data_IF_028102143519
#
_entry.id   IF_028102143519
#
_cell.length_a   1.000
_cell.length_b   1.000
_cell.length_c   1.000
_cell.angle_alpha   90.00
_cell.angle_beta   90.00
_cell.angle_gamma   90.00
#
_symmetry.space_group_name_H-M   'P 1'
#
loop_
_entity.id
_entity.type
_entity.pdbx_description
1 polymer ?
#
# COMPACT_ATOMS: atom_id res chain seq x y z
N UNK A 1 28.26 10.75 -5.55
CA UNK A 1 28.39 11.30 -4.19
C UNK A 1 28.27 10.19 -3.01
N UNK A 2 29.47 9.98 -2.39
CA UNK A 2 29.03 8.07 -1.80
C UNK A 2 28.89 8.57 -0.29
N UNK A 3 27.23 8.01 0.07
CA UNK A 3 26.68 8.79 1.27
C UNK A 3 27.52 8.38 2.34
N UNK A 4 27.59 8.88 2.99
CA UNK A 4 28.03 8.35 4.57
C UNK A 4 27.30 7.06 5.59
N UNK A 5 28.16 6.28 5.75
CA UNK A 5 27.31 5.57 6.43
C UNK A 5 27.55 5.60 7.72
N UNK A 6 26.79 6.42 8.48
CA UNK A 6 26.49 7.37 9.37
C UNK A 6 25.96 5.67 10.87
N UNK A 7 27.46 5.30 11.28
CA UNK A 7 27.33 4.77 12.18
C UNK A 7 27.02 5.42 13.88
N UNK A 8 25.65 4.29 14.24
CA UNK A 8 24.89 5.08 15.07
C UNK A 8 25.73 4.69 15.99
N UNK A 9 25.94 5.81 17.06
CA UNK A 9 26.87 5.88 18.49
C UNK A 9 26.32 4.79 19.16
N UNK A 10 27.30 4.18 19.62
CA UNK A 10 26.30 2.73 20.78
C UNK A 10 25.66 3.69 22.15
N UNK A 11 24.52 2.97 22.18
CA UNK A 11 23.73 3.50 23.26
C UNK A 11 22.07 4.64 23.03
N UNK A 12 22.12 4.48 21.84
CA UNK A 12 20.65 5.68 21.83
C UNK A 12 20.08 4.46 21.02
N UNK A 13 18.32 4.49 21.26
CA UNK A 13 17.83 3.10 20.64
C UNK A 13 17.77 3.99 19.04
N UNK A 14 17.08 3.60 18.04
CA UNK A 14 16.71 3.95 17.10
C UNK A 14 15.99 5.02 16.95
N UNK A 15 16.28 5.97 15.62
CA UNK A 15 15.04 7.16 15.71
C UNK A 15 13.42 6.30 15.59
N UNK A 16 13.15 5.13 14.79
CA UNK A 16 12.02 4.51 14.82
C UNK A 16 12.14 3.35 14.72
N UNK A 17 12.47 3.00 16.45
CA UNK A 17 12.61 1.99 17.15
C UNK A 17 10.99 2.09 17.85
N UNK A 18 10.00 0.62 17.02
CA UNK A 18 9.38 -0.45 17.69
C UNK A 18 8.04 0.77 16.51
N UNK A 19 8.24 0.74 15.51
CA UNK A 19 7.69 1.57 13.88
C UNK A 19 6.82 0.15 13.91
N UNK A 20 5.38 0.38 13.01
CA UNK A 20 4.68 -0.21 12.42
C UNK A 20 5.02 0.43 10.80
N UNK A 21 6.08 -0.72 9.87
CA UNK A 21 6.11 0.48 9.00
C UNK A 21 4.99 -0.83 7.88
N UNK A 22 4.22 0.45 7.42
CA UNK A 22 3.08 0.15 6.77
C UNK A 22 3.01 -0.31 4.99
N UNK A 23 4.57 -0.27 4.51
CA UNK A 23 4.66 -0.17 3.17
C UNK A 23 6.20 -0.73 2.86
N UNK A 24 6.32 -1.91 2.60
CA UNK A 24 7.27 -2.74 2.07
C UNK A 24 6.78 -3.84 1.24
N UNK A 25 7.74 -3.65 0.15
CA UNK A 25 7.70 -4.38 -1.10
C UNK A 25 8.46 -5.89 -0.83
N UNK A 26 8.15 -6.53 -1.02
CA UNK A 26 8.45 -8.29 -1.38
C UNK A 26 8.61 -8.70 -2.96
N UNK A 27 9.78 -8.59 -3.44
CA UNK A 27 10.17 -8.36 -4.84
C UNK A 27 9.93 -9.90 -5.10
N UNK A 28 8.97 -10.71 -6.24
CA UNK A 28 9.18 -11.74 -6.78
C UNK A 28 10.35 -12.06 -7.16
N UNK A 29 11.14 -12.51 -7.40
CA UNK A 29 12.51 -13.00 -8.22
C UNK A 29 12.23 -13.00 -9.22
N UNK A 30 11.38 -13.99 -10.04
CA UNK A 30 10.58 -14.36 -11.05
C UNK A 30 9.74 -15.35 -11.14
N UNK A 31 9.40 -15.50 -12.27
CA UNK A 31 7.96 -16.04 -12.38
C UNK A 31 8.05 -17.88 -11.75
N UNK A 32 8.87 -18.42 -11.93
CA UNK A 32 9.59 -19.60 -11.34
C UNK A 32 9.45 -19.87 -9.72
N UNK A 33 9.43 -19.16 -8.93
CA UNK A 33 9.40 -19.26 -8.12
C UNK A 33 7.88 -18.99 -7.07
N UNK A 34 6.82 -18.64 -8.07
CA UNK A 34 5.60 -18.84 -8.05
C UNK A 34 4.80 -20.44 -8.60
N UNK A 35 5.64 -21.04 -9.08
CA UNK A 35 5.11 -22.35 -10.21
C UNK A 35 5.19 -23.62 -8.93
N UNK A 36 5.53 -23.71 -7.61
CA UNK A 36 5.05 -24.44 -6.83
C UNK A 36 3.64 -24.03 -6.42
N UNK A 37 3.10 -22.83 -6.47
CA UNK A 37 1.87 -22.39 -5.97
C UNK A 37 0.88 -22.62 -6.83
N UNK A 38 0.92 -22.88 -8.34
CA UNK A 38 0.08 -23.00 -9.42
C UNK A 38 -0.31 -24.63 -8.73
N UNK A 39 -1.71 -24.75 -9.71
CA UNK A 39 -2.36 -25.72 -10.29
C UNK A 39 -1.39 -26.27 -11.44
N UNK A 40 -1.88 -27.89 -11.64
CA UNK A 40 -0.97 -27.90 -12.88
C UNK A 40 -1.54 -27.58 -14.29
N UNK A 41 -2.99 -27.23 -14.52
CA UNK A 41 -3.61 -26.46 -15.63
C UNK A 41 -2.23 -24.84 -15.98
N UNK A 42 -2.44 -24.27 -15.23
CA UNK A 42 -1.41 -22.90 -15.54
C UNK A 42 0.16 -22.82 -15.24
N UNK A 43 0.63 -24.17 -14.45
CA UNK A 43 2.24 -24.77 -14.72
C UNK A 43 2.74 -24.84 -15.91
N UNK A 44 1.67 -25.83 -17.02
CA UNK A 44 1.90 -26.07 -17.79
C UNK A 44 1.84 -25.02 -18.85
N UNK A 45 0.85 -24.43 -18.65
CA UNK A 45 -0.18 -23.13 -19.56
C UNK A 45 1.70 -21.83 -19.68
N UNK A 46 1.78 -21.92 -18.35
CA UNK A 46 3.40 -20.96 -18.38
C UNK A 46 4.32 -21.80 -19.16
N UNK A 47 4.94 -23.11 -18.71
CA UNK A 47 5.63 -23.68 -19.84
C UNK A 47 5.54 -23.61 -21.64
N UNK A 48 4.10 -24.05 -21.68
CA UNK A 48 3.88 -23.87 -23.24
C UNK A 48 4.22 -22.74 -23.77
N UNK A 49 3.51 -21.47 -23.04
CA UNK A 49 3.61 -20.51 -23.83
C UNK A 49 4.61 -18.89 -23.31
N UNK A 50 6.06 -19.69 -22.78
CA UNK A 50 6.97 -19.25 -22.23
C UNK A 50 6.63 -17.57 -21.22
N UNK A 51 5.47 -17.71 -20.86
CA UNK A 51 5.11 -16.99 -19.94
C UNK A 51 6.30 -16.61 -18.34
N UNK A 52 6.97 -17.59 -18.44
CA UNK A 52 8.09 -17.68 -17.47
C UNK A 52 9.27 -16.14 -17.57
N UNK A 53 8.95 -16.02 -18.86
CA UNK A 53 9.93 -14.81 -18.90
C UNK A 53 9.54 -13.38 -19.21
N UNK A 54 8.15 -13.30 -18.97
CA UNK A 54 7.51 -12.25 -18.36
C UNK A 54 8.02 -11.55 -17.25
N UNK A 55 8.62 -10.18 -17.26
CA UNK A 55 8.62 -9.27 -16.38
C UNK A 55 7.44 -8.88 -15.76
N UNK A 56 6.75 -9.24 -15.00
CA UNK A 56 5.46 -8.40 -14.57
C UNK A 56 6.08 -7.27 -13.24
N UNK A 57 5.43 -5.78 -13.47
CA UNK A 57 6.11 -4.66 -12.44
C UNK A 57 4.91 -4.16 -12.40
N UNK A 58 4.31 -3.37 -11.65
CA UNK A 58 3.55 -2.44 -11.75
C UNK A 58 4.10 -0.96 -10.80
N UNK A 59 5.34 -1.37 -10.50
CA UNK A 59 5.92 0.14 -10.11
C UNK A 59 6.31 1.34 -10.92
N UNK A 60 6.12 1.13 -12.18
CA UNK A 60 6.72 2.32 -13.22
C UNK A 60 6.13 2.10 -14.45
N UNK A 61 5.71 3.52 -14.56
CA UNK A 61 5.70 3.61 -16.30
C UNK A 61 6.25 5.41 -16.60
N UNK A 62 6.69 5.21 -17.45
CA UNK A 62 6.90 4.50 -19.18
C UNK A 62 7.32 2.67 -18.50
N UNK A 63 7.21 2.12 -19.80
CA UNK A 63 7.90 1.18 -19.67
C UNK A 63 9.23 0.99 -19.78
N UNK A 64 9.67 0.01 -19.39
CA UNK A 64 11.82 0.36 -19.10
C UNK A 64 11.99 1.73 -18.01
N UNK A 65 11.17 2.48 -17.63
CA UNK A 65 11.77 2.98 -16.45
C UNK A 65 12.69 2.41 -15.93
N UNK A 66 14.00 2.81 -14.85
CA UNK A 66 14.77 2.57 -14.45
C UNK A 66 13.90 2.43 -12.67
N UNK A 67 14.11 0.94 -12.29
CA UNK A 67 13.46 0.72 -11.21
C UNK A 67 14.41 1.31 -9.81
N UNK A 68 13.30 2.26 -9.38
CA UNK A 68 13.57 3.08 -8.57
C UNK A 68 14.01 2.65 -7.20
N UNK A 69 15.48 1.80 -7.12
CA UNK A 69 15.82 1.26 -5.28
C UNK A 69 16.60 2.18 -5.10
N UNK A 70 16.96 2.22 -3.70
CA UNK A 70 17.97 3.00 -2.95
C UNK A 70 19.03 3.20 -2.86
N UNK A 71 20.07 3.46 -3.08
CA UNK A 71 21.37 2.85 -3.91
C UNK A 71 22.01 1.83 -2.87
N UNK A 72 21.86 2.34 -1.36
CA UNK A 72 22.34 1.42 -0.10
C UNK A 72 21.56 -0.07 0.15
N UNK A 73 20.46 -0.18 -0.64
CA UNK A 73 19.21 -1.14 -0.04
C UNK A 73 19.60 -2.09 -1.80
N UNK A 74 20.63 -2.04 -2.48
CA UNK A 74 20.53 -2.86 -4.02
C UNK A 74 21.21 -4.23 -3.28
N UNK A 75 20.72 -5.06 -4.30
CA UNK A 75 21.19 -6.13 -3.50
C UNK A 75 22.24 -6.97 -4.43
N UNK A 76 23.51 -7.63 -4.47
CA UNK A 76 24.80 -7.97 -5.05
C UNK A 76 23.97 -8.94 -6.46
N UNK A 77 24.83 -9.02 -7.09
CA UNK A 77 25.05 -10.10 -8.57
C UNK A 77 23.23 -9.76 -9.02
N UNK A 78 23.19 -8.66 -8.95
CA UNK A 78 22.23 -8.29 -9.91
C UNK A 78 20.59 -9.10 -9.45
N UNK A 79 20.49 -9.44 -8.29
CA UNK A 79 19.59 -9.52 -7.85
C UNK A 79 18.50 -8.59 -7.57
N UNK A 80 17.25 -9.29 -7.67
CA UNK A 80 16.22 -7.69 -7.53
C UNK A 80 15.74 -7.37 -6.27
N UNK A 81 16.01 -5.94 -6.06
CA UNK A 81 15.55 -5.08 -5.11
C UNK A 81 14.64 -5.85 -4.01
N UNK A 82 14.44 -6.24 -2.95
CA UNK A 82 13.49 -6.47 -1.93
C UNK A 82 13.01 -7.97 -2.39
N UNK A 83 13.85 -8.84 -3.40
CA UNK A 83 13.40 -10.30 -3.69
C UNK A 83 14.56 -10.87 -2.01
N UNK A 84 15.01 -10.35 -0.99
CA UNK A 84 15.40 -11.40 -0.17
C UNK A 84 14.70 -10.74 1.83
N UNK A 85 14.44 -11.57 2.30
CA UNK A 85 14.15 -11.53 3.25
C UNK A 85 14.47 -11.15 4.22
N UNK A 86 16.15 -11.87 3.94
CA UNK A 86 17.44 -11.24 5.18
C UNK A 86 18.01 -9.85 5.00
N UNK A 87 18.04 -9.75 3.15
CA UNK A 87 18.60 -8.21 3.58
C UNK A 87 17.44 -7.14 3.77
N UNK A 88 15.65 -7.46 3.81
CA UNK A 88 14.70 -6.66 4.66
C UNK A 88 14.94 -6.65 6.20
N UNK A 89 15.37 -7.71 6.50
CA UNK A 89 15.49 -7.56 8.05
C UNK A 89 17.00 -6.77 8.34
N UNK A 90 17.99 -6.75 7.49
CA UNK A 90 19.02 -6.23 7.83
C UNK A 90 18.96 -4.53 7.42
N UNK A 91 18.36 -4.33 6.38
CA UNK A 91 18.48 -3.12 5.98
C UNK A 91 16.79 -2.08 7.01
N UNK A 92 15.86 -2.92 6.78
CA UNK A 92 15.01 -1.82 7.77
C UNK A 92 14.42 -2.54 9.02
N UNK A 93 13.64 -3.67 9.43
CA UNK A 93 13.27 -4.36 10.46
C UNK A 93 14.31 -4.39 11.45
N UNK A 94 15.70 -4.85 11.15
CA UNK A 94 15.96 -4.46 12.61
C UNK A 94 16.63 -3.45 13.21
N UNK A 95 17.14 -2.57 12.09
CA UNK A 95 17.44 -1.20 12.08
C UNK A 95 16.65 -0.22 12.64
N UNK A 96 15.01 -0.30 12.48
CA UNK A 96 14.48 0.30 13.24
C UNK A 96 13.59 -0.25 13.93
N UNK A 97 14.12 -1.44 14.59
CA UNK A 97 13.21 -2.56 15.52
C UNK A 97 12.17 -2.76 15.67
N UNK A 98 11.64 -2.67 14.47
CA UNK A 98 10.14 -2.46 13.94
C UNK A 98 9.10 -3.56 14.43
N UNK A 99 8.46 -2.88 15.07
CA UNK A 99 7.31 -4.03 15.87
C UNK A 99 6.69 -5.19 14.49
N UNK A 100 6.20 -4.41 13.86
CA UNK A 100 5.53 -4.64 12.24
C UNK A 100 6.03 -4.17 11.32
N UNK A 101 5.74 -5.17 10.08
CA UNK A 101 6.10 -4.36 8.53
C UNK A 101 5.33 -5.20 7.70
N UNK A 102 4.09 -4.72 7.08
CA UNK A 102 2.85 -4.55 5.94
C UNK A 102 3.44 -4.91 4.99
N UNK A 103 3.94 -6.15 3.89
CA UNK A 103 3.90 -6.58 2.75
C UNK A 103 3.16 -5.66 1.84
N UNK A 104 3.27 -5.73 0.87
CA UNK A 104 2.81 -4.92 -0.19
C UNK A 104 2.98 -5.96 -1.58
N UNK A 105 3.07 -6.43 -1.91
CA UNK A 105 3.25 -7.29 -3.43
C UNK A 105 3.31 -6.92 -4.51
N UNK A 106 3.89 -6.34 -4.95
CA UNK A 106 3.54 -5.17 -6.38
C UNK A 106 3.44 -6.34 -7.94
N UNK A 107 3.36 -7.32 -7.62
CA UNK A 107 3.83 -8.64 -8.54
C UNK A 107 2.73 -8.11 -9.20
N UNK A 108 2.75 -7.68 -10.21
CA UNK A 108 1.94 -7.33 -11.56
C UNK A 108 0.87 -8.66 -12.30
N UNK A 109 0.37 -9.33 -10.83
CA UNK A 109 -0.69 -10.16 -11.38
C UNK A 109 -1.70 -9.77 -11.93
N UNK A 110 -2.27 -8.98 -11.15
CA UNK A 110 -3.83 -7.86 -11.23
C UNK A 110 -3.67 -7.46 -12.85
N UNK A 111 -2.80 -7.58 -13.53
CA UNK A 111 -2.36 -6.71 -15.21
C UNK A 111 -3.26 -8.18 -15.98
N UNK A 112 -2.87 -8.98 -15.77
CA UNK A 112 -3.82 -9.93 -16.87
C UNK A 112 -4.93 -9.56 -16.93
N UNK A 113 -5.12 -9.80 -18.68
CA UNK A 113 -6.39 -9.30 -18.99
C UNK A 113 -7.66 -10.65 -18.60
N UNK A 114 -6.88 -12.19 -18.78
CA UNK A 114 -7.80 -13.21 -18.45
C UNK A 114 -7.97 -13.10 -17.21
N UNK A 115 -9.16 -13.14 -16.49
CA UNK A 115 -9.25 -12.72 -15.42
C UNK A 115 -9.12 -14.14 -14.39
N UNK A 116 -9.37 -15.70 -14.86
CA UNK A 116 -8.99 -16.44 -14.36
C UNK A 116 -7.42 -16.43 -13.92
N UNK A 117 -6.34 -16.64 -15.29
CA UNK A 117 -4.75 -16.49 -15.19
C UNK A 117 -4.72 -15.13 -14.04
N UNK A 118 -5.33 -14.11 -13.81
CA UNK A 118 -5.11 -13.15 -12.85
C UNK A 118 -5.60 -13.48 -11.64
N UNK A 119 -6.66 -14.27 -11.27
CA UNK A 119 -6.82 -14.57 -9.89
C UNK A 119 -5.82 -15.95 -9.40
N UNK A 120 -5.26 -16.99 -10.83
CA UNK A 120 -4.45 -18.06 -10.35
C UNK A 120 -3.08 -17.44 -9.65
N UNK A 121 -3.01 -16.14 -10.56
CA UNK A 121 -1.36 -15.87 -10.00
C UNK A 121 -1.86 -15.08 -8.95
N UNK A 122 -3.13 -14.35 -8.98
CA UNK A 122 -2.65 -13.42 -7.32
C UNK A 122 -2.65 -14.68 -6.08
N UNK A 123 -3.62 -15.98 -6.23
CA UNK A 123 -3.34 -16.55 -5.53
C UNK A 123 -1.46 -17.54 -5.02
N UNK A 124 -1.30 -17.70 -6.14
CA UNK A 124 0.68 -18.12 -6.23
C UNK A 124 1.14 -17.10 -5.64
N UNK A 125 0.91 -16.04 -5.91
CA UNK A 125 0.94 -14.45 -4.67
C UNK A 125 1.14 -15.00 -3.46
N UNK A 126 0.22 -14.87 -3.16
CA UNK A 126 -0.77 -14.62 -1.71
C UNK A 126 0.25 -16.13 -1.16
N UNK A 127 0.22 -17.28 -1.96
CA UNK A 127 0.65 -18.26 -0.93
C UNK A 127 2.12 -18.28 -1.13
N UNK A 128 3.03 -17.53 -1.83
CA UNK A 128 4.67 -17.28 -2.16
C UNK A 128 4.83 -16.74 -0.65
N UNK A 129 3.99 -15.26 -0.42
CA UNK A 129 4.30 -14.13 0.74
C UNK A 129 4.19 -14.87 2.03
N UNK A 130 3.24 -15.98 2.20
CA UNK A 130 2.95 -16.52 3.31
C UNK A 130 3.97 -17.16 3.71
N UNK A 131 4.04 -18.38 2.43
CA UNK A 131 5.19 -19.24 2.87
C UNK A 131 6.81 -18.89 2.98
N UNK A 132 7.04 -17.87 2.57
CA UNK A 132 8.29 -17.28 2.18
C UNK A 132 8.44 -16.12 2.99
N UNK A 133 7.73 -15.96 3.52
CA UNK A 133 7.93 -14.18 4.28
C UNK A 133 6.75 -14.42 5.91
N UNK A 134 5.63 -14.35 5.71
CA UNK A 134 4.96 -14.33 6.91
C UNK A 134 5.47 -15.57 7.95
N UNK A 135 5.66 -16.65 7.50
CA UNK A 135 6.07 -18.19 7.84
C UNK A 135 7.85 -17.80 8.11
N UNK A 136 8.61 -16.92 8.23
CA UNK A 136 9.99 -16.87 8.47
C UNK A 136 10.36 -15.64 9.17
N UNK A 137 9.08 -14.49 9.48
CA UNK A 137 9.53 -13.75 10.03
C UNK A 137 8.25 -13.20 10.72
N UNK A 138 7.82 -13.37 12.01
CA UNK A 138 6.46 -13.31 13.10
C UNK A 138 6.40 -11.61 12.90
N UNK A 139 7.38 -10.52 12.55
CA UNK A 139 6.98 -9.46 12.64
C UNK A 139 6.41 -8.59 11.36
N UNK A 140 6.41 -9.85 10.38
CA UNK A 140 5.47 -9.34 9.00
C UNK A 140 4.27 -9.71 8.93
N UNK A 141 3.63 -8.86 8.51
CA UNK A 141 1.80 -8.58 8.14
C UNK A 141 1.88 -8.68 6.42
N UNK A 142 0.99 -8.66 5.86
CA UNK A 142 0.73 -8.94 4.58
C UNK A 142 -0.84 -7.88 3.78
N UNK A 143 -0.39 -7.75 2.23
CA UNK A 143 -1.93 -7.41 1.84
C UNK A 143 -2.04 -8.34 0.92
N UNK A 144 -3.75 -8.85 1.01
CA UNK A 144 -4.08 -9.74 0.00
C UNK A 144 -4.15 -9.33 -1.27
N UNK A 145 -3.13 -9.63 -2.60
CA UNK A 145 -3.57 -9.40 -3.52
C UNK A 145 -4.42 -9.83 -4.70
N UNK A 146 -5.56 -9.28 -5.08
CA UNK A 146 -6.64 -9.71 -5.66
C UNK A 146 -7.09 -9.46 -6.92
N UNK A 147 -7.11 -10.12 -8.10
CA UNK A 147 -8.15 -9.87 -9.26
C UNK A 147 -9.02 -8.86 -9.78
N UNK A 148 -9.06 -7.74 -9.14
CA UNK A 148 -10.18 -6.68 -8.45
C UNK A 148 -11.03 -6.71 -9.53
N UNK A 149 -10.31 -6.86 -11.53
CA UNK A 149 -11.69 -6.49 -12.08
C UNK A 149 -12.47 -8.03 -12.46
N UNK A 150 -12.58 -8.82 -11.43
CA UNK A 150 -13.66 -9.94 -11.45
C UNK A 150 -13.87 -9.86 -9.76
N UNK A 151 -15.25 -9.32 -9.41
CA UNK A 151 -15.18 -9.38 -8.00
C UNK A 151 -15.64 -10.35 -7.53
N UNK A 152 -15.85 -11.81 -8.27
CA UNK A 152 -15.97 -12.58 -7.54
C UNK A 152 -14.80 -13.80 -7.39
N UNK A 153 -14.26 -13.65 -8.10
CA UNK A 153 -13.06 -14.12 -7.73
C UNK A 153 -11.70 -13.55 -6.63
N UNK A 154 -12.22 -12.56 -6.77
CA UNK A 154 -11.74 -11.30 -5.83
C UNK A 154 -12.22 -11.81 -4.23
N UNK A 155 -13.24 -11.47 -3.96
CA UNK A 155 -14.20 -12.26 -3.09
C UNK A 155 -13.64 -13.91 -2.69
N UNK A 156 -13.39 -14.62 -3.32
CA UNK A 156 -13.19 -15.90 -3.02
C UNK A 156 -11.42 -16.18 -2.58
N UNK A 157 -10.96 -15.02 -3.03
CA UNK A 157 -9.34 -15.14 -2.90
C UNK A 157 -8.85 -14.56 -1.44
N UNK A 158 -9.95 -13.78 -0.88
CA UNK A 158 -9.95 -12.74 0.00
C UNK A 158 -10.55 -13.82 1.82
N UNK A 159 -11.60 -14.82 1.11
CA UNK A 159 -12.44 -16.09 1.77
C UNK A 159 -11.37 -17.02 2.14
N UNK A 160 -10.54 -16.96 1.38
CA UNK A 160 -9.42 -18.03 1.31
C UNK A 160 -8.47 -17.72 1.97
N UNK A 161 -8.44 -16.36 2.53
CA UNK A 161 -7.13 -15.69 3.57
C UNK A 161 -8.04 -15.43 4.32
N UNK A 162 -8.92 -15.06 4.86
CA UNK A 162 -9.93 -14.70 6.13
C UNK A 162 -9.08 -15.09 7.17
N UNK A 163 -9.21 -16.60 7.47
CA UNK A 163 -8.46 -16.64 8.84
C UNK A 163 -7.33 -16.98 9.37
N UNK A 164 -6.44 -16.62 7.71
CA UNK A 164 -5.03 -15.85 8.84
C UNK A 164 -4.73 -14.87 8.40
N UNK A 165 -4.92 -14.44 10.13
CA UNK A 165 -4.83 -12.93 10.81
C UNK A 165 -3.78 -12.10 10.49
N UNK A 166 -2.71 -12.87 9.82
CA UNK A 166 -1.12 -12.02 9.43
C UNK A 166 -2.02 -11.12 8.23
N UNK A 167 -2.67 -11.90 6.85
CA UNK A 167 -3.33 -10.34 6.24
C UNK A 167 -4.43 -9.37 7.06
N UNK A 168 -3.59 -8.09 6.60
CA UNK A 168 -4.20 -7.11 7.07
C UNK A 168 -5.34 -5.99 6.64
N UNK A 169 -4.89 -6.36 5.01
CA UNK A 169 -5.63 -5.53 4.37
C UNK A 169 -5.60 -6.33 2.66
N UNK A 170 -6.63 -5.64 1.99
CA UNK A 170 -6.44 -6.10 0.49
C UNK A 170 -5.90 -4.83 -0.56
N UNK A 171 -4.83 -5.41 -1.33
CA UNK A 171 -3.99 -4.15 -2.08
C UNK A 171 -5.30 -4.22 -3.69
N UNK A 172 -5.30 -3.12 -3.82
CA UNK A 172 -5.93 -2.51 -4.62
C UNK A 172 -4.98 -1.23 -5.32
N UNK A 173 -5.01 -1.23 -6.39
CA UNK A 173 -4.39 -0.15 -7.50
C UNK A 173 -4.88 1.38 -7.86
N UNK A 174 -4.00 2.34 -7.26
CA UNK A 174 -4.75 3.64 -7.61
C UNK A 174 -5.05 3.46 -8.99
N UNK A 175 -4.51 3.05 -10.22
CA UNK A 175 -4.96 3.37 -11.79
C UNK A 175 -5.54 1.86 -12.33
N UNK A 176 -6.71 1.88 -12.47
CA UNK A 176 -7.14 0.78 -13.54
C UNK A 176 -8.23 0.72 -14.17
N UNK A 177 -8.96 0.14 -14.65
CA UNK A 177 -10.36 0.06 -15.17
C UNK A 177 -11.37 0.89 -14.68
N UNK A 178 -11.61 1.16 -13.68
CA UNK A 178 -12.36 1.54 -13.33
C UNK A 178 -12.85 2.70 -12.24
N UNK A 179 -13.52 3.37 -11.76
CA UNK A 179 -12.77 4.11 -10.37
C UNK A 179 -13.53 3.11 -9.10
N UNK A 180 -12.69 3.56 -8.25
CA UNK A 180 -12.77 2.05 -6.78
C UNK A 180 -14.00 2.45 -5.92
N UNK A 181 -15.04 3.60 -6.65
CA UNK A 181 -16.48 3.93 -5.31
C UNK A 181 -17.60 2.71 -6.19
N UNK A 182 -17.02 2.82 -7.49
CA UNK A 182 -18.20 1.67 -8.46
C UNK A 182 -18.62 0.63 -7.62
N UNK A 183 -20.33 0.09 -7.64
CA UNK A 183 -21.10 -0.54 -6.70
C UNK A 183 -20.66 -2.08 -7.06
N UNK A 184 -20.08 -2.16 -8.29
CA UNK A 184 -19.94 -3.79 -8.47
C UNK A 184 -18.30 -4.28 -7.68
N UNK A 185 -17.81 -3.07 -7.10
CA UNK A 185 -16.48 -3.71 -5.83
C UNK A 185 -17.18 -3.72 -4.83
N UNK A 186 -18.26 -3.18 -4.50
CA UNK A 186 -18.76 -3.28 -2.90
C UNK A 186 -19.07 -4.70 -2.14
N UNK A 187 -18.81 -5.70 -2.93
CA UNK A 187 -18.94 -7.41 -2.41
C UNK A 187 -17.71 -7.27 -1.61
N UNK A 188 -16.27 -6.89 -2.23
CA UNK A 188 -14.84 -7.02 -1.86
C UNK A 188 -15.21 -5.84 -0.63
N UNK A 189 -15.54 -5.05 -0.46
CA UNK A 189 -15.73 -3.63 0.54
C UNK A 189 -16.50 -4.38 2.08
N UNK A 190 -17.58 -5.01 1.38
CA UNK A 190 -18.36 -5.57 2.95
C UNK A 190 -17.76 -6.88 3.11
N UNK A 191 -17.01 -7.78 2.33
CA UNK A 191 -15.98 -8.63 3.29
C UNK A 191 -14.74 -8.50 3.65
N UNK A 192 -14.41 -7.52 3.17
CA UNK A 192 -12.85 -6.66 4.01
C UNK A 192 -13.57 -5.93 5.48
N UNK A 193 -14.71 -5.30 5.69
CA UNK A 193 -15.38 -4.42 6.76
C UNK A 193 -16.28 -5.55 7.45
N UNK A 194 -16.45 -6.82 7.39
CA UNK A 194 -16.58 -7.86 7.95
C UNK A 194 -15.39 -8.45 8.64
N UNK A 195 -14.68 -8.75 7.74
CA UNK A 195 -13.32 -9.31 8.42
C UNK A 195 -12.31 -8.59 8.94
N UNK A 196 -12.28 -7.41 9.01
CA UNK A 196 -11.90 -6.39 9.76
C UNK A 196 -10.22 -6.17 8.64
N UNK A 197 -10.37 -6.60 7.12
CA UNK A 197 -9.59 -5.70 6.89
C UNK A 197 -9.49 -4.29 6.04
N UNK A 198 -8.55 -3.21 6.06
CA UNK A 198 -8.39 -2.40 5.76
C UNK A 198 -8.52 -2.44 3.58
N UNK A 199 -8.98 -1.45 3.07
CA UNK A 199 -8.53 -1.62 1.57
C UNK A 199 -7.12 -0.62 1.39
N UNK A 200 -6.01 -1.49 1.36
CA UNK A 200 -4.86 -0.43 0.56
C UNK A 200 -5.21 -0.20 -0.71
N UNK A 201 -5.19 1.07 -1.16
CA UNK A 201 -4.96 1.55 -2.58
C UNK A 201 -3.56 2.00 -2.74
N UNK A 202 -3.09 1.43 -3.39
CA UNK A 202 -1.42 1.58 -4.05
C UNK A 202 -1.18 2.33 -5.17
N UNK A 203 0.05 3.18 -5.06
CA UNK A 203 0.15 4.13 -6.57
C UNK A 203 0.93 2.73 -7.23
N UNK A 204 0.36 3.03 -8.54
CA UNK A 204 0.93 2.25 -9.73
C UNK A 204 -0.60 1.91 -10.59
N UNK A 205 -0.22 1.56 -11.74
CA UNK A 205 -1.06 1.05 -13.20
C UNK A 205 -1.05 0.00 -13.32
N UNK A 206 -2.44 -0.62 -13.95
CA UNK A 206 -2.40 -1.86 -14.89
C UNK A 206 -2.19 -1.16 -16.49
N UNK A 207 -1.23 -0.44 -16.64
CA UNK A 207 -0.86 -0.21 -17.86
C UNK A 207 -1.60 -0.08 -18.83
N UNK A 208 -3.12 -0.43 -18.80
CA UNK A 208 -3.93 -0.13 -19.97
C UNK A 208 -4.42 0.98 -20.40
N UNK A 209 -4.52 1.78 -19.38
CA UNK A 209 -4.97 2.93 -19.56
C UNK A 209 -3.94 4.07 -19.20
N UNK A 210 -4.36 5.77 -19.99
CA UNK A 210 -3.33 6.02 -19.82
C UNK A 210 -2.96 6.92 -18.30
N UNK A 211 -2.10 6.59 -17.56
CA UNK A 211 -2.14 7.19 -16.16
C UNK A 211 -2.80 8.56 -15.88
N UNK A 212 -3.18 9.62 -16.34
CA UNK A 212 -3.12 10.56 -16.33
C UNK A 212 -4.39 11.00 -17.12
N UNK A 213 -5.13 11.93 -16.72
CA UNK A 213 -6.49 12.65 -17.51
C UNK A 213 -5.94 13.55 -18.58
N UNK A 214 -5.08 13.60 -18.45
CA UNK A 214 -4.35 14.42 -20.05
C UNK A 214 -3.96 13.37 -21.20
N UNK A 215 -3.20 12.01 -20.59
CA UNK A 215 -2.88 11.28 -21.72
C UNK A 215 -1.64 10.53 -20.95
N UNK A 216 -0.82 9.82 -22.01
CA UNK A 216 0.35 8.60 -21.64
C UNK A 216 1.34 9.77 -21.20
N UNK A 217 2.21 9.74 -20.00
CA UNK A 217 3.09 9.98 -19.63
C UNK A 217 4.47 9.65 -20.71
N UNK A 218 5.41 10.59 -20.57
CA UNK A 218 7.03 10.60 -21.28
C UNK A 218 7.91 9.69 -20.63
N UNK A 219 7.88 10.15 -19.39
CA UNK A 219 8.80 10.15 -18.36
C UNK A 219 8.07 9.76 -16.96
N UNK A 220 9.20 9.11 -16.26
CA UNK A 220 8.73 8.17 -14.85
C UNK A 220 8.45 9.68 -13.79
N UNK A 221 9.14 10.90 -13.80
CA UNK A 221 8.70 11.93 -13.02
C UNK A 221 7.56 12.17 -13.31
N UNK A 222 6.77 11.96 -14.73
CA UNK A 222 5.92 12.80 -14.81
C UNK A 222 4.07 12.25 -14.55
N UNK A 223 4.68 10.83 -14.39
CA UNK A 223 3.89 9.23 -13.87
C UNK A 223 3.47 9.46 -12.37
N UNK A 224 4.58 9.87 -11.83
CA UNK A 224 4.77 9.52 -10.44
C UNK A 224 4.17 10.88 -9.88
N UNK A 225 4.29 11.62 -10.22
CA UNK A 225 3.73 13.24 -9.69
C UNK A 225 2.10 13.20 -10.14
N UNK A 226 2.21 12.38 -11.12
CA UNK A 226 0.42 12.32 -11.35
C UNK A 226 -0.44 11.50 -10.38
N UNK A 227 0.22 10.90 -9.86
CA UNK A 227 -0.40 9.54 -8.85
C UNK A 227 -1.44 10.33 -7.71
N UNK A 228 -0.88 11.65 -7.35
CA UNK A 228 -1.61 12.43 -6.66
C UNK A 228 -3.24 12.38 -7.39
N UNK A 229 -2.97 12.65 -8.31
CA UNK A 229 -4.57 12.81 -9.10
C UNK A 229 -5.73 11.63 -9.19
N UNK A 230 -4.38 11.07 -9.30
CA UNK A 230 -5.70 9.63 -9.39
C UNK A 230 -5.81 9.29 -7.72
N UNK A 231 -5.17 9.29 -6.37
CA UNK A 231 -6.02 9.43 -5.47
C UNK A 231 -7.13 10.07 -5.04
N UNK A 232 -6.49 11.54 -5.64
CA UNK A 232 -7.90 12.61 -5.79
C UNK A 232 -9.46 11.53 -6.18
N UNK A 233 -9.25 11.12 -7.49
CA UNK A 233 -10.35 10.65 -8.12
C UNK A 233 -10.96 9.54 -7.36
N UNK A 234 -10.05 8.33 -7.08
CA UNK A 234 -10.40 7.20 -6.42
C UNK A 234 -10.89 7.73 -5.12
N UNK A 235 -10.65 8.38 -4.37
CA UNK A 235 -11.53 9.13 -2.73
C UNK A 235 -12.43 9.88 -2.96
N UNK A 236 -12.57 10.90 -4.16
CA UNK A 236 -13.89 11.24 -4.40
C UNK A 236 -14.75 10.29 -5.47
N UNK A 237 -14.75 9.59 -5.93
CA UNK A 237 -15.40 8.16 -6.20
C UNK A 237 -16.04 7.29 -5.52
N UNK A 238 -15.49 7.15 -4.21
CA UNK A 238 -15.69 6.09 -2.98
C UNK A 238 -16.71 6.97 -2.02
N UNK A 239 -16.40 8.17 -1.95
CA UNK A 239 -17.24 9.11 -1.04
C UNK A 239 -18.42 9.52 -2.38
N UNK A 240 -18.24 10.02 -3.30
CA UNK A 240 -19.40 10.06 -3.97
C UNK A 240 -20.60 8.77 -4.36
N UNK A 241 -20.17 7.62 -4.44
CA UNK A 241 -20.83 6.41 -4.40
C UNK A 241 -21.59 6.21 -3.22
N UNK A 242 -20.78 6.38 -2.13
CA UNK A 242 -21.60 6.44 -0.90
C UNK A 242 -20.58 4.58 -0.09
N UNK A 243 -19.51 4.79 -0.83
CA UNK A 243 -18.82 3.20 -0.07
C UNK A 243 -18.93 3.78 1.35
N UNK A 244 -18.58 4.86 1.97
CA UNK A 244 -18.81 4.69 3.24
C UNK A 244 -19.38 4.92 4.34
N UNK A 245 -20.80 5.12 3.69
CA UNK A 245 -22.10 5.38 4.02
C UNK A 245 -22.69 3.58 4.11
N UNK A 246 -22.40 3.44 3.41
CA UNK A 246 -22.31 2.06 2.68
C UNK A 246 -21.53 0.55 4.01
N UNK A 247 -20.53 1.25 4.08
CA UNK A 247 -19.36 0.44 4.73
C UNK A 247 -19.00 1.46 6.28
N UNK A 248 -19.93 1.61 6.95
CA UNK A 248 -18.96 2.75 8.16
C UNK A 248 -17.95 2.02 9.14
N UNK A 249 -17.51 0.91 8.86
CA UNK A 249 -16.37 0.62 9.84
C UNK A 249 -15.19 0.35 8.73
N UNK A 250 -15.02 0.61 7.45
CA UNK A 250 -14.25 0.11 6.18
C UNK A 250 -13.26 1.45 6.99
N UNK A 251 -11.77 0.63 6.63
CA UNK A 251 -10.96 1.66 6.50
C UNK A 251 -10.16 2.01 4.91
N UNK A 252 -9.94 3.19 4.74
CA UNK A 252 -8.97 2.84 3.14
C UNK A 252 -7.15 3.48 3.67
N UNK A 253 -6.63 2.84 3.32
CA UNK A 253 -4.94 3.43 3.25
C UNK A 253 -4.75 3.74 1.72
N UNK A 254 -4.47 4.95 1.77
CA UNK A 254 -3.57 5.31 0.54
C UNK A 254 -2.39 4.98 0.62
N UNK A 255 -1.50 4.54 0.12
CA UNK A 255 -0.02 3.92 0.16
C UNK A 255 0.39 4.23 -1.21
N UNK A 256 1.86 5.16 -0.71
CA UNK A 256 2.75 5.85 -1.83
C UNK A 256 2.27 7.01 -2.56
N UNK A 257 1.05 7.38 -1.60
CA UNK A 257 -0.02 8.45 -2.36
C UNK A 257 0.70 10.21 -2.32
N UNK A 258 1.81 10.04 -1.16
CA UNK A 258 2.15 11.70 -0.77
C UNK A 258 0.44 11.89 -0.04
N UNK A 259 1.22 13.50 0.58
CA UNK A 259 -0.20 13.66 1.75
C UNK A 259 -0.60 15.48 1.13
N UNK A 260 0.40 16.14 0.72
CA UNK A 260 0.26 17.73 0.58
C UNK A 260 -0.62 17.87 -0.46
N UNK A 261 -1.12 17.19 -0.99
CA UNK A 261 -2.25 17.75 -2.28
C UNK A 261 -3.52 17.87 -1.52
N UNK A 262 -3.50 16.63 0.10
CA UNK A 262 -4.98 16.29 0.46
C UNK A 262 -6.05 17.85 1.12
N UNK A 263 -4.87 18.68 1.39
CA UNK A 263 -5.25 19.90 1.95
C UNK A 263 -6.48 20.65 0.84
N UNK A 264 -5.56 20.76 -0.24
CA UNK A 264 -6.34 21.34 -1.44
C UNK A 264 -7.53 20.78 -2.22
N UNK A 265 -7.42 19.46 -2.27
CA UNK A 265 -8.63 18.40 -2.10
C UNK A 265 -9.43 18.37 -1.45
N UNK A 266 -9.91 18.18 -0.13
CA UNK A 266 -10.81 18.31 0.95
C UNK A 266 -11.30 19.57 1.01
N UNK A 267 -10.89 20.74 0.70
CA UNK A 267 -11.28 22.43 0.77
C UNK A 267 -12.43 22.35 -0.94
N UNK A 268 -11.77 21.53 -1.98
CA UNK A 268 -12.38 22.12 -2.98
C UNK A 268 -13.56 20.43 -2.64
N UNK A 269 -13.07 19.86 -2.71
CA UNK A 269 -14.69 18.63 -2.20
C UNK A 269 -15.38 19.14 -1.25
N UNK A 270 -15.47 19.71 -0.10
CA UNK A 270 -16.28 20.02 0.76
C UNK A 270 -17.06 20.98 0.08
N UNK A 271 -16.64 21.89 -0.39
CA UNK A 271 -16.98 23.06 -1.37
C UNK A 271 -18.23 22.57 -2.25
N UNK A 272 -17.50 21.78 -3.50
CA UNK A 272 -18.43 21.48 -4.54
C UNK A 272 -19.99 20.60 -3.74
N UNK A 273 -19.53 19.92 -2.80
CA UNK A 273 -19.99 18.59 -2.41
C UNK A 273 -21.11 19.80 -1.87
N UNK A 274 -21.66 20.82 -0.67
CA UNK A 274 -22.07 21.75 -0.50
C UNK A 274 -22.86 22.36 -1.44
N UNK A 275 -22.78 22.75 -2.75
CA UNK A 275 -23.08 23.20 -3.73
C UNK A 275 -24.21 22.37 -4.29
N UNK A 276 -23.79 21.32 -4.86
CA UNK A 276 -24.30 19.99 -5.42
C UNK A 276 -24.61 18.59 -4.86
N UNK A 277 -24.72 18.24 -3.64
CA UNK A 277 -24.93 17.41 -2.44
C UNK A 277 -26.78 16.81 -2.65
N UNK A 278 -27.33 17.49 -3.55
CA UNK A 278 -28.61 16.91 -4.32
C UNK A 278 -28.33 15.58 -5.31
N UNK A 279 -27.18 15.91 -5.72
CA UNK A 279 -26.71 14.65 -6.66
C UNK A 279 -26.33 13.24 -6.10
N UNK A 280 -25.79 13.37 -4.89
CA UNK A 280 -25.58 12.24 -3.82
C UNK A 280 -26.20 12.42 -2.79
N UNK A 281 -27.75 12.21 -2.14
CA UNK A 281 -27.90 12.34 -0.98
C UNK A 281 -27.99 11.40 0.26
N UNK A 282 -27.27 10.51 -0.65
CA UNK A 282 -26.24 9.24 0.97
C UNK A 282 -25.18 10.03 1.15
N UNK A 283 -24.53 10.99 0.74
CA UNK A 283 -23.18 11.69 1.10
C UNK A 283 -24.03 12.42 2.04
N UNK A 284 -24.38 12.25 3.60
CA UNK A 284 -24.62 13.38 4.49
C UNK A 284 -23.71 14.13 5.36
N UNK A 285 -22.43 13.51 5.15
CA UNK A 285 -21.69 14.23 5.88
C UNK A 285 -20.39 15.00 5.21
N UNK A 286 -19.83 16.25 5.06
CA UNK A 286 -18.39 16.78 4.65
C UNK A 286 -17.57 15.48 4.03
N UNK A 287 -17.08 15.84 3.13
CA UNK A 287 -15.94 14.77 2.40
C UNK A 287 -14.66 15.09 3.51
N UNK A 288 -14.13 16.01 3.95
CA UNK A 288 -13.78 16.16 4.87
C UNK A 288 -13.46 15.06 6.26
N UNK A 289 -14.73 15.34 6.23
CA UNK A 289 -15.06 14.63 8.03
C UNK A 289 -15.56 12.94 7.56
N UNK A 290 -15.38 12.94 6.45
CA UNK A 290 -15.92 11.31 5.95
C UNK A 290 -13.74 10.65 5.53
N UNK A 291 -12.94 11.71 5.13
CA UNK A 291 -12.03 11.40 5.03
C UNK A 291 -11.56 11.34 6.37
N UNK A 292 -11.23 12.09 7.40
CA UNK A 292 -10.76 11.74 8.86
C UNK A 292 -11.20 10.69 9.61
N UNK A 293 -12.42 10.12 9.10
CA UNK A 293 -12.68 8.89 9.77
C UNK A 293 -11.90 7.48 9.07
N UNK A 294 -12.57 7.86 8.09
CA UNK A 294 -11.93 6.23 7.35
C UNK A 294 -10.56 6.01 6.51
N UNK A 295 -9.98 7.19 6.20
CA UNK A 295 -8.85 7.37 5.44
C UNK A 295 -7.52 7.81 6.06
N UNK A 296 -6.37 6.90 5.86
CA UNK A 296 -5.05 6.72 6.35
C UNK A 296 -4.36 6.87 5.04
N UNK A 297 -2.91 7.35 5.30
CA UNK A 297 -1.99 7.90 4.24
C UNK A 297 -0.68 7.49 4.98
N UNK A 298 -0.15 6.60 4.28
CA UNK A 298 1.63 6.32 4.34
C UNK A 298 2.46 7.28 3.98
N UNK A 299 3.64 7.97 4.65
CA UNK A 299 4.12 9.18 5.09
C UNK A 299 5.27 8.94 3.93
N UNK A 300 5.36 7.98 3.37
CA UNK A 300 6.38 7.82 2.12
C UNK A 300 5.63 7.45 0.72
N UNK A 301 5.75 8.89 -0.37
CA UNK A 301 6.89 9.84 -0.17
C UNK A 301 6.39 10.73 0.95
N UNK A 302 7.35 11.33 1.82
CA UNK A 302 6.92 12.47 2.14
C UNK A 302 7.22 14.13 1.57
N UNK A 303 5.94 14.10 0.38
CA UNK A 303 6.32 15.40 -0.30
C UNK A 303 6.34 16.80 0.37
N UNK A 304 6.75 16.78 1.51
CA UNK A 304 6.51 18.41 2.38
C UNK A 304 7.91 19.09 2.03
N UNK A 305 7.54 19.97 2.04
CA UNK A 305 8.71 21.08 1.59
C UNK A 305 9.92 20.55 3.55
N UNK A 306 11.26 21.21 3.51
CA UNK A 306 12.13 20.87 4.18
C UNK A 306 11.97 21.83 5.62
N UNK A 307 10.76 22.43 5.25
CA UNK A 307 10.78 23.43 6.55
C UNK A 307 9.71 23.03 7.38
N UNK A 308 10.45 22.94 8.74
CA UNK A 308 10.17 22.37 10.02
C UNK A 308 9.07 22.48 10.55
N UNK A 309 7.98 23.17 10.29
CA UNK A 309 6.45 23.13 10.66
C UNK A 309 5.31 22.94 9.42
N UNK A 310 5.79 22.29 8.41
CA UNK A 310 5.31 22.26 7.18
C UNK A 310 3.94 21.23 7.64
N UNK A 311 4.58 20.01 7.92
CA UNK A 311 3.90 18.62 8.25
C UNK A 311 2.61 19.11 9.55
N UNK A 312 3.28 20.10 10.31
CA UNK A 312 2.31 20.27 11.73
C UNK A 312 1.01 21.49 11.00
N UNK A 313 1.37 22.46 10.01
CA UNK A 313 0.21 22.78 9.90
C UNK A 313 -0.77 22.53 8.49
N UNK A 314 0.34 21.17 7.73
CA UNK A 314 -1.28 20.21 7.17
C UNK A 314 -1.99 19.55 8.36
N UNK A 315 -1.71 19.02 9.68
CA UNK A 315 -2.30 18.27 10.33
C UNK A 315 -3.53 19.47 10.92
N UNK A 316 -2.94 20.37 11.54
CA UNK A 316 -3.63 21.43 11.58
C UNK A 316 -4.66 21.87 10.37
N UNK A 317 -4.21 21.55 8.94
CA UNK A 317 -5.45 22.38 8.33
C UNK A 317 -6.60 21.21 8.19
N UNK A 318 -5.68 19.71 8.33
CA UNK A 318 -6.58 18.58 7.99
C UNK A 318 -7.36 18.22 9.30
N UNK A 319 -7.48 18.75 10.54
CA UNK A 319 -7.80 18.75 11.89
C UNK A 319 -7.93 17.49 12.52
N UNK A 320 -6.61 16.55 11.98
CA UNK A 320 -6.73 14.95 12.72
C UNK A 320 -5.07 14.47 12.66
N UNK A 321 -4.50 13.79 13.78
CA UNK A 321 -3.83 13.72 13.93
C UNK A 321 -3.37 12.18 13.97
N UNK A 322 -4.23 11.69 13.14
CA UNK A 322 -4.69 10.01 13.05
C UNK A 322 -4.41 9.64 11.76
N UNK A 323 -4.15 10.56 10.82
CA UNK A 323 -4.22 10.47 9.64
C UNK A 323 -2.67 9.26 8.73
N UNK A 324 -2.10 10.14 9.34
CA UNK A 324 -0.40 9.42 9.25
C UNK A 324 0.23 8.29 9.43
N UNK A 325 0.67 7.10 8.80
CA UNK A 325 1.03 5.89 8.76
C UNK A 325 2.51 5.66 8.62
N UNK A 326 3.13 5.12 9.14
CA UNK A 326 4.97 5.30 9.03
C UNK A 326 4.88 4.21 8.08
N UNK A 327 5.92 4.78 7.07
CA UNK A 327 6.54 3.75 5.67
C UNK A 327 7.63 4.36 5.51
N UNK A 328 8.37 2.91 5.06
CA UNK A 328 9.35 3.23 4.74
C UNK A 328 10.11 2.59 2.72
N UNK A 329 8.63 2.70 2.80
CA UNK A 329 8.40 2.00 0.86
C UNK A 329 9.65 1.30 0.75
N UNK A 330 10.40 0.37 1.33
CA UNK A 330 11.48 -0.25 0.77
C UNK A 330 10.94 -1.24 0.06
N UNK A 331 11.85 -1.33 -1.25
CA UNK A 331 13.44 -0.96 -1.18
C UNK A 331 13.31 0.15 -1.79
N UNK A 332 12.13 0.97 -2.32
CA UNK A 332 12.65 2.31 -3.34
C UNK A 332 13.11 3.74 -2.69
N UNK A 333 13.67 4.48 -3.51
CA UNK A 333 14.50 5.36 -3.15
C UNK A 333 14.02 6.48 -1.96
N UNK A 334 12.45 6.14 -2.33
CA UNK A 334 12.04 7.56 -1.50
C UNK A 334 12.22 7.95 -0.14
N UNK A 335 12.75 6.80 0.43
CA UNK A 335 12.81 6.77 2.22
C UNK A 335 14.01 7.64 2.45
N UNK A 336 14.22 8.50 3.20
CA UNK A 336 15.20 9.65 3.82
C UNK A 336 16.05 9.09 4.55
N UNK A 337 16.03 7.79 5.26
CA UNK A 337 16.08 7.45 6.69
C UNK A 337 15.92 8.53 7.64
N UNK A 338 16.83 8.87 8.45
CA UNK A 338 16.47 9.83 9.86
C UNK A 338 15.88 10.93 9.51
N UNK A 339 15.94 11.70 8.32
CA UNK A 339 15.69 12.71 7.55
C UNK A 339 13.86 11.99 7.59
N UNK A 340 13.29 11.24 7.23
CA UNK A 340 12.10 10.42 6.82
C UNK A 340 11.01 11.19 7.55
N UNK A 341 10.96 11.58 8.94
CA UNK A 341 10.17 12.37 9.93
C UNK A 341 11.28 13.28 10.18
N UNK A 342 10.12 14.68 9.91
CA UNK A 342 10.76 15.81 10.46
C UNK A 342 11.26 15.54 12.12
N UNK A 343 12.48 16.71 12.07
CA UNK A 343 12.74 16.68 13.61
C UNK A 343 12.08 17.20 14.63
N UNK A 344 11.02 18.52 14.50
CA UNK A 344 10.61 18.90 15.23
C UNK A 344 8.61 18.55 15.13
N UNK A 345 8.48 17.35 14.91
CA UNK A 345 7.21 16.81 15.16
C UNK A 345 7.27 16.74 16.81
N UNK A 346 6.39 17.17 17.47
CA UNK A 346 6.40 16.62 18.47
C UNK A 346 6.13 15.29 19.33
N UNK A 347 6.54 14.88 20.05
CA UNK A 347 6.47 13.59 20.47
C UNK A 347 5.17 13.13 20.84
N UNK A 348 3.87 13.05 21.00
CA UNK A 348 2.94 12.98 21.09
C UNK A 348 2.57 12.47 19.41
N UNK A 349 2.46 13.24 18.60
CA UNK A 349 2.40 12.95 16.85
C UNK A 349 3.24 12.15 16.05
N UNK A 350 4.87 12.19 16.94
CA UNK A 350 5.49 11.11 16.51
C UNK A 350 5.20 9.87 16.66
N UNK A 351 4.73 10.00 17.59
CA UNK A 351 4.12 8.03 18.64
C UNK A 351 3.35 7.85 17.14
N UNK A 352 2.15 8.61 17.51
CA UNK A 352 0.93 7.86 16.57
C UNK A 352 1.42 8.13 15.00
N UNK A 353 2.02 8.79 14.59
CA UNK A 353 2.76 8.37 13.47
C UNK A 353 3.31 6.91 13.21
N UNK A 354 4.29 6.51 13.81
CA UNK A 354 5.35 5.58 14.10
C UNK A 354 4.57 4.43 14.31
N UNK A 355 3.40 4.57 15.62
CA UNK A 355 2.84 3.18 15.79
C UNK A 355 1.43 3.43 16.18
N UNK A 356 0.68 4.18 16.49
CA UNK A 356 -0.16 3.94 17.30
C UNK A 356 -1.72 4.17 16.13
N UNK A 357 -1.28 5.03 15.64
CA UNK A 357 -2.55 5.21 13.92
C UNK A 357 -2.22 3.77 13.36
N UNK A 358 -1.38 3.04 12.76
CA UNK A 358 -1.46 1.45 12.46
C UNK A 358 -2.18 0.74 13.21
N UNK A 359 -1.90 0.28 14.69
CA UNK A 359 -2.66 0.02 15.42
C UNK A 359 -4.20 0.08 15.18
N UNK A 360 -4.46 1.42 15.61
CA UNK A 360 -5.81 1.72 15.31
C UNK A 360 -6.75 1.09 14.59
N UNK A 361 -6.06 1.80 12.86
CA UNK A 361 -6.06 1.46 11.81
C UNK A 361 -6.41 -0.38 11.23
N UNK A 362 -5.53 -0.84 11.88
CA UNK A 362 -5.60 -2.35 11.44
C UNK A 362 -5.88 -3.46 12.31
N UNK A 363 -7.43 -3.69 12.64
CA UNK A 363 -8.19 -4.71 13.52
C UNK A 363 -7.15 -5.71 14.15
N UNK A 364 -7.06 -6.39 12.81
CA UNK A 364 -6.30 -7.61 12.98
C UNK A 364 -5.01 -7.91 13.35
N UNK A 365 -3.80 -6.67 13.86
CA UNK A 365 -2.74 -7.03 14.26
C UNK A 365 -3.09 -7.49 15.60
N UNK A 366 -3.87 -6.76 17.03
CA UNK A 366 -4.15 -7.80 18.18
C UNK A 366 -4.83 -8.90 17.94
N UNK A 367 -5.62 -9.73 16.75
CA UNK A 367 -5.66 -10.68 16.28
C UNK A 367 -5.23 -11.94 16.18
N UNK A 368 -3.71 -11.15 15.09
CA UNK A 368 -2.78 -12.15 14.89
C UNK A 368 -1.48 -12.32 16.09
N UNK A 369 -0.91 -11.29 16.85
CA UNK A 369 -0.72 -11.83 18.04
C UNK A 369 -1.53 -12.94 18.91
N UNK A 370 -2.72 -12.38 19.41
CA UNK A 370 -3.42 -13.61 20.29
C UNK A 370 -3.24 -15.26 19.75
N UNK A 371 -3.45 -15.10 18.36
CA UNK A 371 -3.29 -16.39 17.61
C UNK A 371 -2.01 -17.05 17.64
N UNK A 372 -1.01 -16.34 17.53
CA UNK A 372 0.75 -16.78 17.43
C UNK A 372 0.77 -17.34 18.85
N UNK A 373 0.12 -16.54 20.37
CA UNK A 373 0.42 -16.96 21.10
C UNK A 373 -0.43 -18.45 21.86
N UNK A 374 -1.45 -18.66 21.06
CA UNK A 374 -2.18 -19.93 21.02
C UNK A 374 -1.60 -21.00 20.38
N UNK A 375 -0.66 -20.99 19.50
CA UNK A 375 -0.17 -21.49 18.87
C UNK A 375 1.15 -21.88 19.31
N UNK A 376 1.75 -21.28 20.30
CA UNK A 376 2.98 -21.68 20.87
C UNK A 376 2.76 -22.17 22.18
#
# INVERSE_FOLDING_TARGET
>A
MVGNRQQVAPGRAPKYAGAVDCDLHPAVPGMGVLMPYLDDYWREMVSVRALDRLNLSLTSYPQNAPLTCRPDWALDQGRKPGSSLEAMQAHVLDPCQSRYGILNCLYGAQVFHSEDMAAAFCRATNDWVRDEWLNRDPRLRASITIAAHNTELAVAEIERRADDFRFMQVLMLVSGEMTLGRRQLWPIYRLAERLGLAIGIHAGSAYRYAPTAAGWSSYYVEDYIAQSCAFESQLQSMISEGVFAKFPKLKVVAIESGLTWLSGFVWRADKTWKGVRAEVPWVTRAPSEIIRNHVRFTVQPIDAPDERDAILRLTDHLKSDELLLFSTDYPHWQFDGDAALPAALPDPLFRKILCENALATYPRLAMADQALEVAR
#
